data_IF_532519709428
#
_entry.id   IF_532519709428
#
_cell.length_a   1.000
_cell.length_b   1.000
_cell.length_c   1.000
_cell.angle_alpha   90.00
_cell.angle_beta   90.00
_cell.angle_gamma   90.00
#
_symmetry.space_group_name_H-M   'P 1'
#
loop_
_entity.id
_entity.type
_entity.pdbx_description
1 polymer ?
#
# COMPACT_ATOMS: atom_id res chain seq x y z
N UNK A 1 -21.66 -42.00 9.65
CA UNK A 1 -21.20 -41.63 10.72
C UNK A 1 -19.58 -41.53 10.71
N UNK A 2 -19.18 -42.76 10.31
CA UNK A 2 -17.43 -43.35 10.03
C UNK A 2 -17.33 -42.73 9.32
N UNK A 3 -17.37 -42.07 8.29
CA UNK A 3 -17.27 -41.53 6.96
C UNK A 3 -16.83 -39.87 7.61
N UNK A 4 -17.39 -38.84 8.38
CA UNK A 4 -16.99 -37.80 9.19
C UNK A 4 -15.70 -37.81 9.74
N UNK A 5 -15.44 -39.20 10.65
CA UNK A 5 -14.20 -39.06 11.57
C UNK A 5 -12.84 -39.09 10.72
N UNK A 6 -12.49 -39.51 9.86
CA UNK A 6 -11.81 -40.14 9.12
C UNK A 6 -11.23 -38.72 8.34
N UNK A 7 -11.97 -37.89 8.14
CA UNK A 7 -11.99 -36.18 7.59
C UNK A 7 -11.32 -35.54 8.60
N UNK A 8 -11.89 -35.23 9.31
CA UNK A 8 -11.10 -35.00 11.15
C UNK A 8 -9.84 -35.16 11.37
N UNK A 9 -9.75 -36.42 11.76
CA UNK A 9 -8.28 -36.67 11.67
C UNK A 9 -7.04 -36.63 10.88
N UNK A 10 -7.83 -36.50 9.16
CA UNK A 10 -6.67 -36.56 8.11
C UNK A 10 -5.92 -34.60 8.14
N UNK A 11 -7.36 -33.89 8.96
CA UNK A 11 -6.83 -32.45 9.07
C UNK A 11 -6.16 -31.61 10.23
N UNK A 12 -6.33 -32.60 11.53
CA UNK A 12 -5.47 -33.03 12.39
C UNK A 12 -3.65 -33.23 12.36
N UNK A 13 -4.36 -34.55 11.63
CA UNK A 13 -2.86 -34.87 11.35
C UNK A 13 -1.42 -34.11 10.35
N UNK A 14 -2.12 -33.30 9.17
CA UNK A 14 -1.19 -32.41 8.71
C UNK A 14 -1.43 -30.99 9.47
N UNK A 15 -1.90 -30.84 10.26
CA UNK A 15 -1.98 -29.68 11.05
C UNK A 15 -0.50 -30.03 12.39
N UNK A 16 -0.60 -31.43 12.57
CA UNK A 16 0.73 -31.46 13.60
C UNK A 16 2.36 -31.46 12.88
N UNK A 17 2.13 -31.58 11.18
CA UNK A 17 3.42 -31.31 10.67
C UNK A 17 4.29 -29.87 10.46
N UNK A 18 3.28 -29.05 10.74
CA UNK A 18 3.69 -27.63 10.63
C UNK A 18 3.89 -27.02 11.83
N UNK A 19 4.24 -27.68 12.85
CA UNK A 19 4.13 -27.00 14.30
C UNK A 19 5.23 -27.77 14.64
N UNK A 20 6.20 -27.84 14.35
CA UNK A 20 7.78 -28.69 15.04
C UNK A 20 8.73 -27.98 14.13
N UNK A 21 8.70 -26.96 14.05
CA UNK A 21 9.81 -25.85 13.92
C UNK A 21 10.13 -25.41 15.54
N UNK A 22 10.39 -25.69 16.44
CA UNK A 22 10.64 -24.72 17.90
C UNK A 22 12.18 -26.08 17.44
N UNK A 23 13.44 -24.97 17.25
CA UNK A 23 14.86 -24.84 17.86
C UNK A 23 15.02 -23.56 17.45
N UNK A 24 14.46 -23.05 18.81
CA UNK A 24 15.81 -21.71 19.19
C UNK A 24 16.65 -21.78 19.18
N UNK A 25 17.92 -21.17 18.38
CA UNK A 25 19.19 -21.17 18.12
C UNK A 25 19.65 -20.91 20.05
N UNK A 26 20.22 -21.90 20.48
CA UNK A 26 20.71 -21.64 21.57
C UNK A 26 22.06 -21.04 21.24
N UNK A 27 22.37 -19.41 22.01
CA UNK A 27 23.60 -18.73 22.09
C UNK A 27 24.65 -19.18 22.42
N UNK A 28 25.50 -19.35 21.69
CA UNK A 28 26.78 -19.50 21.70
C UNK A 28 27.44 -18.50 22.23
N UNK A 29 28.04 -18.43 23.23
CA UNK A 29 28.85 -17.80 24.38
C UNK A 29 30.46 -17.83 23.84
N UNK A 30 31.34 -17.14 22.86
CA UNK A 30 32.55 -16.96 22.70
C UNK A 30 32.61 -15.88 22.03
N UNK A 31 33.03 -14.66 22.07
CA UNK A 31 33.65 -13.41 21.29
C UNK A 31 34.74 -14.14 19.97
N UNK A 32 34.50 -13.85 18.94
CA UNK A 32 35.26 -13.37 18.26
C UNK A 32 35.07 -12.79 17.05
N UNK A 33 35.79 -11.34 16.80
CA UNK A 33 35.33 -10.26 15.90
C UNK A 33 35.67 -11.15 14.16
N UNK A 34 34.82 -11.61 13.38
CA UNK A 34 34.70 -12.18 11.98
C UNK A 34 33.79 -10.82 11.37
N UNK A 35 34.78 -9.88 10.30
CA UNK A 35 33.59 -8.71 9.46
C UNK A 35 33.06 -9.54 8.94
N UNK A 36 31.67 -9.57 8.91
CA UNK A 36 30.58 -10.16 8.60
C UNK A 36 30.47 -9.48 6.92
N UNK A 37 31.27 -9.36 5.68
CA UNK A 37 31.18 -9.41 4.58
C UNK A 37 30.58 -10.36 3.29
N UNK A 38 29.18 -10.52 3.88
CA UNK A 38 28.25 -11.25 3.25
C UNK A 38 27.81 -10.67 1.48
N UNK A 39 28.66 -10.39 0.61
CA UNK A 39 27.96 -10.60 -0.42
C UNK A 39 26.70 -11.45 -0.62
N UNK A 40 25.65 -11.03 -0.95
CA UNK A 40 24.57 -11.48 -1.44
C UNK A 40 24.67 -11.68 -2.73
N UNK A 41 25.16 -12.96 -2.89
CA UNK A 41 25.32 -13.94 -4.04
C UNK A 41 23.93 -14.41 -4.45
N UNK A 42 23.56 -13.00 -5.88
CA UNK A 42 22.12 -13.68 -6.59
C UNK A 42 22.31 -15.07 -6.75
N UNK A 43 21.45 -15.80 -6.05
CA UNK A 43 21.45 -17.12 -7.07
C UNK A 43 20.35 -17.02 -8.48
N UNK A 44 21.52 -17.07 -9.65
CA UNK A 44 21.03 -16.83 -11.18
C UNK A 44 20.56 -18.68 -11.11
N UNK A 45 19.12 -18.12 -10.97
CA UNK A 45 18.41 -19.19 -11.57
C UNK A 45 18.30 -19.55 -13.23
N UNK A 46 19.26 -20.36 -13.69
CA UNK A 46 19.67 -19.95 -15.49
C UNK A 46 18.03 -20.85 -16.25
N UNK A 47 17.11 -21.04 -15.38
CA UNK A 47 15.85 -21.27 -15.76
C UNK A 47 15.18 -20.07 -16.23
N UNK A 48 15.31 -18.91 -15.26
CA UNK A 48 14.49 -17.73 -15.81
C UNK A 48 15.09 -16.68 -16.93
N UNK A 49 16.10 -16.95 -17.24
CA UNK A 49 16.55 -16.18 -18.44
C UNK A 49 16.44 -16.56 -19.82
N UNK A 50 15.50 -17.76 -19.70
CA UNK A 50 15.11 -18.27 -21.25
C UNK A 50 13.78 -17.89 -21.34
N UNK A 51 12.98 -17.51 -20.21
CA UNK A 51 11.44 -17.20 -20.52
C UNK A 51 11.46 -15.90 -21.19
N UNK A 52 12.00 -15.10 -19.58
CA UNK A 52 12.41 -13.88 -20.08
C UNK A 52 12.94 -12.84 -21.41
N UNK A 53 13.78 -13.79 -21.49
CA UNK A 53 14.13 -13.41 -23.26
C UNK A 53 12.76 -13.48 -24.27
N UNK A 54 11.84 -14.34 -24.00
CA UNK A 54 11.16 -15.18 -24.77
C UNK A 54 9.65 -14.35 -24.59
N UNK A 55 9.05 -13.47 -23.25
CA UNK A 55 8.60 -12.52 -22.62
C UNK A 55 8.80 -10.98 -23.27
N UNK A 56 10.25 -10.56 -23.70
CA UNK A 56 10.99 -9.38 -24.02
C UNK A 56 10.57 -9.59 -25.51
N UNK A 57 10.77 -10.39 -26.68
CA UNK A 57 10.36 -10.59 -27.27
C UNK A 57 8.68 -10.56 -27.97
N UNK A 58 7.92 -11.45 -27.07
CA UNK A 58 6.54 -11.06 -26.91
C UNK A 58 5.92 -9.73 -26.80
N UNK A 59 6.59 -9.29 -25.77
CA UNK A 59 6.25 -7.55 -25.40
C UNK A 59 6.49 -7.04 -26.06
N UNK A 60 7.77 -6.73 -26.89
CA UNK A 60 8.20 -6.25 -28.28
C UNK A 60 6.86 -6.39 -29.59
N UNK A 61 6.89 -7.31 -29.58
CA UNK A 61 5.21 -7.75 -30.72
C UNK A 61 4.29 -6.87 -30.29
N UNK A 62 3.76 -7.15 -28.93
CA UNK A 62 2.62 -6.24 -28.41
C UNK A 62 2.96 -4.53 -28.31
N UNK A 63 3.62 -4.44 -28.31
CA UNK A 63 3.75 -2.88 -28.43
C UNK A 63 3.98 -2.69 -29.64
N UNK A 64 4.22 -3.07 -30.93
CA UNK A 64 4.52 -2.62 -32.13
C UNK A 64 3.01 -2.65 -32.62
N UNK A 65 2.29 -3.77 -31.80
CA UNK A 65 0.85 -3.99 -32.60
C UNK A 65 -0.18 -2.61 -32.24
N UNK A 66 0.66 -2.39 -31.13
CA UNK A 66 -0.67 -1.12 -30.28
C UNK A 66 0.03 0.40 -31.15
N UNK A 67 0.65 0.08 -31.23
CA UNK A 67 2.06 2.08 -32.28
C UNK A 67 1.29 1.65 -33.55
N UNK A 68 0.77 -0.10 -34.53
CA UNK A 68 0.24 0.01 -35.68
C UNK A 68 -0.79 0.64 -35.69
N UNK A 69 -1.69 0.15 -34.32
CA UNK A 69 -3.07 0.48 -34.33
C UNK A 69 -3.79 1.77 -34.04
N UNK A 70 -2.26 2.23 -33.65
CA UNK A 70 -2.63 3.74 -32.58
C UNK A 70 -3.73 3.70 -31.56
N UNK A 71 -3.59 2.73 -30.84
CA UNK A 71 -4.23 2.51 -29.50
C UNK A 71 -3.88 3.24 -28.49
N UNK A 72 -2.73 3.55 -28.35
CA UNK A 72 -2.40 4.51 -27.13
C UNK A 72 -2.98 5.72 -27.23
N UNK A 73 -2.58 6.32 -29.00
CA UNK A 73 -2.97 7.90 -28.67
C UNK A 73 -4.47 7.97 -28.77
N UNK A 74 -5.51 6.91 -29.10
CA UNK A 74 -6.92 7.15 -29.09
C UNK A 74 -7.39 6.67 -27.08
N UNK A 75 -6.94 5.80 -26.61
CA UNK A 75 -7.12 6.15 -24.89
C UNK A 75 -6.67 7.03 -24.36
N UNK A 76 -5.48 7.56 -24.61
CA UNK A 76 -5.19 8.88 -23.82
C UNK A 76 -6.04 9.44 -23.94
N UNK A 77 -6.62 10.00 -25.33
CA UNK A 77 -7.85 10.96 -25.40
C UNK A 77 -9.10 10.58 -24.71
N UNK A 78 -9.36 9.49 -25.09
CA UNK A 78 -10.56 9.43 -23.93
C UNK A 78 -9.79 9.27 -22.14
N UNK A 79 -8.77 8.81 -21.70
CA UNK A 79 -8.54 9.18 -20.71
C UNK A 79 -8.09 10.44 -19.73
N UNK A 80 -8.00 11.60 -20.93
CA UNK A 80 -8.08 13.15 -20.71
C UNK A 80 -9.47 13.24 -20.35
N UNK A 81 -10.68 12.88 -20.99
CA UNK A 81 -11.69 13.20 -21.20
C UNK A 81 -12.60 12.90 -20.12
N UNK A 82 -12.47 11.63 -19.62
CA UNK A 82 -13.18 10.73 -18.83
C UNK A 82 -12.19 11.45 -17.13
N UNK A 83 -11.03 11.84 -16.86
CA UNK A 83 -10.57 12.41 -15.62
C UNK A 83 -11.05 14.29 -15.68
N UNK A 84 -11.21 14.42 -16.70
CA UNK A 84 -11.26 15.57 -16.64
C UNK A 84 -13.41 15.71 -16.18
N UNK A 85 -13.90 14.55 -16.41
CA UNK A 85 -15.13 14.69 -16.08
C UNK A 85 -14.74 14.33 -14.08
N UNK A 86 -14.09 13.51 -14.17
CA UNK A 86 -14.50 13.02 -12.58
C UNK A 86 -13.30 14.08 -11.89
N UNK A 87 -12.74 14.87 -12.18
CA UNK A 87 -12.24 16.19 -11.66
C UNK A 87 -12.99 17.50 -11.26
N UNK A 88 -14.21 17.60 -12.34
CA UNK A 88 -15.09 18.56 -12.30
C UNK A 88 -16.08 17.91 -11.51
N UNK A 89 -16.50 16.58 -11.31
CA UNK A 89 -17.53 16.20 -9.90
C UNK A 89 -16.69 16.51 -8.52
N UNK A 90 -15.59 15.96 -8.31
CA UNK A 90 -14.95 16.47 -6.96
C UNK A 90 -14.70 17.62 -6.95
N UNK A 91 -14.34 18.58 -7.75
CA UNK A 91 -14.47 19.87 -7.31
C UNK A 91 -15.90 20.22 -7.01
N UNK A 92 -16.94 20.36 -7.27
CA UNK A 92 -18.37 20.33 -7.31
C UNK A 92 -18.67 19.68 -6.03
N UNK A 93 -17.90 18.33 -5.43
CA UNK A 93 -18.22 17.88 -4.09
C UNK A 93 -17.90 18.66 -2.72
N UNK A 94 -16.81 18.67 -2.92
CA UNK A 94 -15.27 19.33 -2.42
C UNK A 94 -16.10 20.99 -1.74
N UNK A 95 -16.56 21.23 -2.83
CA UNK A 95 -17.30 22.67 -2.33
C UNK A 95 -18.37 22.64 -1.22
N UNK A 96 -19.14 21.48 -1.59
CA UNK A 96 -20.53 21.02 -0.13
C UNK A 96 -19.88 20.24 0.80
N UNK A 97 -18.19 19.72 0.61
CA UNK A 97 -18.13 19.31 2.27
C UNK A 97 -17.77 20.14 3.30
N UNK A 98 -18.35 20.29 4.08
CA UNK A 98 -18.00 20.70 5.58
C UNK A 98 -17.39 19.70 6.16
N UNK A 99 -15.77 19.80 6.05
CA UNK A 99 -14.96 18.94 7.40
C UNK A 99 -15.11 18.45 8.28
N UNK A 100 -16.63 18.64 8.60
CA UNK A 100 -16.86 19.35 10.27
C UNK A 100 -16.69 18.06 11.43
N UNK A 101 -16.44 16.56 11.04
CA UNK A 101 -17.09 15.59 12.19
C UNK A 101 -16.32 14.22 11.92
N UNK A 102 -15.70 13.78 12.64
CA UNK A 102 -14.77 12.61 12.55
C UNK A 102 -14.37 11.45 11.23
N UNK A 103 -14.07 10.68 11.90
CA UNK A 103 -12.96 9.65 13.26
C UNK A 103 -12.38 8.75 12.62
N UNK A 104 -10.75 8.79 13.60
CA UNK A 104 -9.70 7.24 14.02
C UNK A 104 -9.81 6.31 12.88
N UNK A 105 -8.40 6.79 12.00
CA UNK A 105 -7.39 5.54 12.42
C UNK A 105 -6.57 5.67 11.20
N UNK A 106 -6.25 6.38 10.37
CA UNK A 106 -5.12 6.65 9.47
C UNK A 106 -4.09 7.65 9.84
N UNK A 107 -3.33 6.96 10.47
CA UNK A 107 -1.98 7.56 10.79
C UNK A 107 -1.49 8.39 9.30
N UNK A 108 -0.91 9.52 9.31
CA UNK A 108 -0.16 9.83 7.60
C UNK A 108 -1.19 11.36 7.78
N UNK A 109 -0.10 12.09 7.86
CA UNK A 109 -0.30 13.22 7.06
C UNK A 109 0.56 13.93 5.87
N UNK A 110 0.15 14.38 5.09
CA UNK A 110 0.15 14.50 3.61
C UNK A 110 -0.57 13.38 2.78
N UNK A 111 -2.18 13.63 2.50
CA UNK A 111 -3.19 13.25 1.67
C UNK A 111 -1.91 13.51 0.24
N UNK A 112 -1.98 12.28 -0.58
CA UNK A 112 -1.55 12.53 -1.81
C UNK A 112 -1.75 13.39 -2.62
N UNK A 113 -2.44 13.69 -2.23
CA UNK A 113 -3.58 15.24 -3.10
C UNK A 113 -3.16 16.21 -3.31
N UNK A 114 -1.78 16.51 -3.56
CA UNK A 114 -1.19 17.42 -4.44
C UNK A 114 -1.47 16.78 -6.10
N UNK A 115 -2.85 16.81 -6.17
CA UNK A 115 -3.87 16.82 -7.49
C UNK A 115 -2.73 16.33 -8.11
N UNK A 116 -1.83 16.55 -9.30
CA UNK A 116 -1.16 16.20 -10.40
C UNK A 116 -0.92 14.73 -10.19
N UNK A 117 -0.19 13.94 -8.91
CA UNK A 117 0.76 12.48 -9.06
C UNK A 117 -0.74 11.98 -9.33
N UNK A 118 -1.27 11.84 -8.27
CA UNK A 118 -2.70 11.06 -7.69
C UNK A 118 -3.20 11.14 -9.73
N UNK A 119 -3.55 12.19 -10.47
CA UNK A 119 -4.35 12.76 -11.78
C UNK A 119 -4.03 11.56 -12.93
N UNK A 120 -2.14 12.30 -12.44
CA UNK A 120 -1.54 11.55 -13.45
C UNK A 120 -1.90 9.43 -13.30
N UNK A 121 -1.67 9.55 -12.15
CA UNK A 121 -1.92 8.06 -12.04
C UNK A 121 -2.56 7.47 -12.76
N UNK A 122 -4.18 7.99 -11.98
CA UNK A 122 -5.61 7.59 -12.51
C UNK A 122 -5.74 7.41 -14.34
N UNK A 123 -5.00 9.00 -14.88
CA UNK A 123 -5.59 8.84 -16.28
C UNK A 123 -4.71 7.77 -16.86
N UNK A 124 -3.15 7.24 -15.82
CA UNK A 124 -2.72 6.18 -16.78
C UNK A 124 -3.43 5.19 -16.78
N UNK A 125 -3.89 5.08 -15.56
CA UNK A 125 -4.48 3.56 -15.25
C UNK A 125 -6.02 3.70 -16.57
N UNK A 126 -6.66 4.60 -16.80
CA UNK A 126 -7.69 4.64 -17.57
C UNK A 126 -7.22 4.16 -19.35
N UNK A 127 -5.90 4.76 -19.20
CA UNK A 127 -5.15 4.54 -20.47
C UNK A 127 -4.67 3.21 -20.80
N UNK A 128 -4.24 2.47 -19.72
CA UNK A 128 -3.61 1.04 -19.98
C UNK A 128 -5.01 0.24 -20.33
N UNK A 129 -5.85 0.40 -19.37
CA UNK A 129 -7.34 -0.41 -19.28
C UNK A 129 -7.92 -0.50 -20.86
N UNK A 130 -7.81 0.68 -21.04
CA UNK A 130 -8.45 0.82 -22.97
C UNK A 130 -7.74 0.38 -23.84
N UNK A 131 -6.71 0.44 -23.59
CA UNK A 131 -5.31 -0.53 -24.18
C UNK A 131 -5.56 -1.71 -24.62
N UNK A 132 -5.44 -2.42 -23.36
CA UNK A 132 -5.59 -3.68 -23.21
C UNK A 132 -6.81 -4.31 -23.33
N UNK A 133 -7.96 -3.52 -23.43
CA UNK A 133 -9.29 -4.04 -23.71
C UNK A 133 -9.75 -3.65 -25.28
N UNK A 134 -8.95 -3.14 -26.24
CA UNK A 134 -8.95 -2.92 -26.90
C UNK A 134 -7.93 -4.13 -28.02
N UNK A 135 -7.05 -4.31 -27.17
CA UNK A 135 -6.06 -5.57 -27.65
C UNK A 135 -7.10 -6.58 -27.77
N UNK A 136 -7.06 -7.55 -26.69
CA UNK A 136 -8.36 -8.47 -26.22
C UNK A 136 -9.56 -8.58 -27.03
N UNK A 137 -10.10 -7.50 -27.33
CA UNK A 137 -11.27 -7.44 -28.13
C UNK A 137 -11.29 -8.08 -29.44
N UNK A 138 -9.76 -8.37 -30.10
CA UNK A 138 -9.28 -8.55 -31.44
C UNK A 138 -8.01 -8.76 -30.85
N UNK A 139 -7.51 -10.17 -30.04
CA UNK A 139 -6.37 -10.39 -30.00
C UNK A 139 -5.71 -10.67 -31.19
N UNK A 140 -3.96 -10.72 -31.39
CA UNK A 140 -3.31 -11.05 -32.42
C UNK A 140 -2.98 -12.39 -31.80
N UNK A 141 -2.78 -13.23 -32.96
CA UNK A 141 -2.31 -14.95 -32.61
C UNK A 141 -1.65 -15.43 -31.64
N UNK A 142 -0.79 -14.66 -30.98
CA UNK A 142 -0.15 -14.80 -30.16
C UNK A 142 -0.27 -14.86 -28.80
N UNK A 143 -1.60 -14.29 -28.64
CA UNK A 143 -2.76 -14.12 -27.47
C UNK A 143 -3.56 -15.39 -27.46
N UNK A 144 -4.16 -15.13 -26.01
CA UNK A 144 -5.40 -15.62 -26.45
C UNK A 144 -6.72 -15.49 -26.68
N UNK A 145 -6.97 -15.98 -27.00
CA UNK A 145 -8.66 -15.76 -27.46
C UNK A 145 -9.74 -15.01 -26.32
N UNK A 146 -9.50 -15.97 -24.91
CA UNK A 146 -10.22 -15.84 -23.92
C UNK A 146 -9.89 -14.22 -23.40
N UNK A 147 -10.88 -13.41 -23.41
CA UNK A 147 -10.03 -12.31 -22.65
C UNK A 147 -9.76 -11.93 -21.68
N UNK A 148 -10.10 -12.72 -20.53
CA UNK A 148 -9.42 -12.60 -19.42
C UNK A 148 -8.14 -13.12 -19.27
N UNK A 149 -7.95 -14.53 -20.06
CA UNK A 149 -6.39 -14.83 -19.88
C UNK A 149 -5.29 -13.93 -21.15
N UNK A 150 -6.54 -13.35 -21.88
CA UNK A 150 -5.46 -12.73 -22.62
C UNK A 150 -4.98 -11.19 -22.28
N UNK A 151 -6.36 -10.74 -20.85
CA UNK A 151 -5.53 -9.63 -20.25
C UNK A 151 -4.71 -9.64 -19.01
N UNK A 152 -4.75 -11.02 -18.65
CA UNK A 152 -3.48 -11.88 -17.70
C UNK A 152 -1.84 -11.52 -18.46
N UNK A 153 -2.07 -12.20 -19.58
CA UNK A 153 -0.63 -12.16 -20.55
C UNK A 153 -0.61 -11.18 -20.84
N UNK A 154 -1.26 -10.28 -21.04
CA UNK A 154 -0.52 -8.63 -21.67
C UNK A 154 -0.05 -8.30 -20.13
N UNK A 155 -0.44 -8.12 -19.27
CA UNK A 155 -0.38 -7.55 -18.10
C UNK A 155 1.47 -7.83 -17.26
N UNK A 156 1.03 -9.37 -17.75
CA UNK A 156 2.43 -10.48 -17.19
C UNK A 156 3.85 -10.24 -17.41
N UNK A 157 3.32 -10.08 -19.11
CA UNK A 157 4.33 -9.24 -19.95
C UNK A 157 4.82 -8.31 -19.81
N UNK A 158 3.98 -7.19 -19.62
CA UNK A 158 4.43 -5.97 -19.24
C UNK A 158 5.14 -5.80 -17.99
N UNK A 159 4.71 -6.49 -17.11
CA UNK A 159 5.20 -6.27 -15.56
C UNK A 159 7.14 -6.63 -15.59
N UNK A 160 7.35 -7.74 -16.26
CA UNK A 160 8.62 -8.21 -16.69
C UNK A 160 9.75 -6.89 -17.64
N UNK A 161 9.34 -5.56 -17.64
CA UNK A 161 9.94 -4.67 -17.99
C UNK A 161 10.19 -3.38 -16.71
N UNK A 162 10.84 -3.71 -16.18
CA UNK A 162 11.74 -2.53 -15.08
C UNK A 162 12.01 -1.93 -15.87
N UNK A 163 10.52 -0.39 -15.83
CA UNK A 163 11.06 0.96 -15.72
C UNK A 163 12.69 1.15 -15.50
N UNK A 164 13.18 2.21 -17.31
CA UNK A 164 14.23 2.38 -17.33
C UNK A 164 14.65 3.07 -15.91
N UNK A 165 15.80 2.91 -15.74
CA UNK A 165 17.40 3.35 -14.42
C UNK A 165 17.57 4.48 -14.45
N UNK A 166 16.32 5.14 -13.97
CA UNK A 166 16.70 6.55 -13.37
C UNK A 166 18.43 6.95 -12.90
N UNK A 167 19.02 6.69 -13.71
CA UNK A 167 20.91 7.05 -13.24
C UNK A 167 21.10 7.93 -12.10
N UNK A 168 20.37 7.53 -11.25
CA UNK A 168 20.81 8.78 -9.90
C UNK A 168 22.22 8.78 -9.36
N UNK A 169 23.08 9.59 -9.50
CA UNK A 169 24.39 9.30 -9.10
C UNK A 169 24.78 9.63 -7.54
N UNK A 170 24.99 8.63 -7.10
CA UNK A 170 25.13 8.44 -5.62
C UNK A 170 26.58 8.89 -5.26
N UNK A 171 26.97 9.17 -4.30
CA UNK A 171 28.22 9.26 -3.49
C UNK A 171 28.91 8.44 -3.08
N UNK A 172 29.95 7.50 -3.01
CA UNK A 172 30.08 6.10 -2.70
C UNK A 172 30.75 6.06 -1.22
N UNK A 173 31.32 7.54 -0.70
CA UNK A 173 32.03 8.10 -0.50
C UNK A 173 30.45 8.57 0.73
N UNK A 174 29.44 9.29 1.19
CA UNK A 174 28.83 9.38 1.37
C UNK A 174 28.96 8.48 3.49
N UNK A 175 28.71 9.20 4.24
CA UNK A 175 29.25 8.35 5.46
C UNK A 175 27.85 8.56 6.21
N UNK A 176 26.10 9.43 5.63
CA UNK A 176 25.06 9.38 6.19
C UNK A 176 24.13 8.88 5.62
N UNK A 177 22.97 8.15 5.83
CA UNK A 177 22.13 7.91 5.08
C UNK A 177 21.36 9.13 4.74
N UNK A 178 20.72 8.87 3.76
CA UNK A 178 19.85 10.71 2.94
C UNK A 178 18.66 9.92 3.60
N UNK A 179 17.90 11.34 4.09
CA UNK A 179 16.83 11.34 4.47
C UNK A 179 15.58 10.49 3.73
N UNK A 180 15.72 10.72 2.48
CA UNK A 180 14.25 9.73 1.32
C UNK A 180 14.62 8.75 1.44
N UNK A 181 16.00 8.00 1.97
CA UNK A 181 16.51 6.39 1.59
C UNK A 181 16.68 6.13 0.25
N UNK A 182 17.22 6.71 -0.39
CA UNK A 182 18.03 6.88 -1.72
C UNK A 182 19.55 6.53 -1.89
N UNK A 183 20.12 6.18 -2.67
CA UNK A 183 21.93 5.88 -2.66
C UNK A 183 22.17 4.72 -1.19
N UNK A 184 20.66 3.90 -0.68
CA UNK A 184 21.28 3.36 0.02
C UNK A 184 22.46 2.17 -0.91
N UNK A 185 21.38 1.52 -2.36
CA UNK A 185 21.60 1.06 -2.85
C UNK A 185 22.80 0.90 -4.14
N UNK A 186 23.85 1.22 -4.55
CA UNK A 186 24.76 1.93 -5.40
C UNK A 186 24.39 1.87 -6.91
N UNK A 187 23.96 0.21 -7.14
CA UNK A 187 23.60 -0.32 -8.48
C UNK A 187 21.81 0.70 -9.23
N UNK A 188 20.97 0.01 -7.59
CA UNK A 188 19.66 0.75 -7.62
C UNK A 188 18.92 2.11 -6.52
N UNK A 189 19.57 3.09 -6.96
CA UNK A 189 19.68 3.97 -5.89
C UNK A 189 18.19 4.62 -5.35
N UNK A 190 16.80 3.96 -5.63
CA UNK A 190 15.75 4.04 -5.28
C UNK A 190 15.10 2.81 -4.70
N UNK A 191 16.04 1.94 -4.34
CA UNK A 191 15.53 0.41 -3.94
C UNK A 191 15.16 0.68 -2.24
N UNK A 192 14.03 0.85 -1.74
CA UNK A 192 13.98 1.02 0.01
C UNK A 192 13.96 2.30 0.29
N UNK A 193 13.56 3.75 -1.13
CA UNK A 193 13.69 4.93 -0.97
C UNK A 193 12.17 5.01 -0.96
N UNK A 194 11.74 6.25 -0.21
CA UNK A 194 10.27 6.82 0.60
C UNK A 194 9.73 7.54 -1.14
N UNK A 195 8.06 7.27 -0.95
CA UNK A 195 7.41 7.99 -2.16
C UNK A 195 7.86 6.97 -3.74
N UNK A 196 8.54 5.40 -3.14
CA UNK A 196 7.93 4.64 -4.35
C UNK A 196 7.22 3.60 -4.34
N UNK A 197 6.81 2.86 -5.20
CA UNK A 197 6.33 1.77 -5.22
C UNK A 197 6.15 0.58 -4.14
N UNK A 198 5.60 -0.07 -3.64
CA UNK A 198 6.14 -1.34 -2.48
C UNK A 198 6.08 -2.44 -4.18
N UNK A 199 7.18 -2.82 -3.09
CA UNK A 199 7.84 -4.33 -3.94
C UNK A 199 6.62 -5.50 -4.13
N UNK A 200 6.19 -6.14 -4.89
CA UNK A 200 5.30 -7.68 -5.67
C UNK A 200 6.38 -8.81 -5.25
N UNK A 201 5.78 -9.86 -3.98
CA UNK A 201 6.50 -10.50 -4.01
C UNK A 201 5.47 -11.52 -4.86
N UNK A 202 4.61 -11.31 -5.32
CA UNK A 202 3.41 -12.03 -5.85
C UNK A 202 2.68 -10.94 -6.78
N UNK A 203 2.39 -11.55 -8.22
CA UNK A 203 1.35 -10.45 -9.06
C UNK A 203 0.16 -10.12 -8.39
N UNK A 204 -0.59 -9.22 -9.02
CA UNK A 204 -1.62 -8.41 -8.20
C UNK A 204 -2.78 -9.44 -9.02
N UNK A 205 -4.33 -9.76 -7.53
CA UNK A 205 -5.18 -10.23 -8.09
C UNK A 205 -6.55 -9.67 -8.83
N UNK A 206 -6.39 -8.55 -9.06
CA UNK A 206 -7.46 -7.56 -9.55
C UNK A 206 -8.79 -8.47 -10.29
N UNK A 207 -9.70 -8.05 -10.33
CA UNK A 207 -10.90 -8.57 -11.03
C UNK A 207 -11.02 -8.47 -12.89
N UNK A 208 -10.13 -7.49 -12.99
CA UNK A 208 -10.22 -6.96 -14.60
C UNK A 208 -8.41 -7.06 -15.09
N UNK A 209 -7.50 -7.37 -13.86
CA UNK A 209 -6.11 -7.56 -14.02
C UNK A 209 -4.89 -6.38 -14.08
N UNK A 210 -6.23 -4.88 -13.34
CA UNK A 210 -5.98 -3.94 -13.62
C UNK A 210 -6.18 -2.86 -12.22
N UNK A 211 -7.21 -3.28 -11.65
CA UNK A 211 -7.22 -1.86 -10.67
C UNK A 211 -8.87 -2.15 -10.40
N UNK A 212 -9.67 -3.11 -10.71
CA UNK A 212 -10.75 -3.62 -9.93
C UNK A 212 -10.76 -4.53 -8.50
N UNK A 213 -11.47 -3.88 -7.73
CA UNK A 213 -11.32 -4.71 -6.62
C UNK A 213 -11.24 -6.77 -6.55
N UNK A 214 -10.78 -7.23 -5.84
CA UNK A 214 -10.77 -8.24 -6.50
C UNK A 214 -12.30 -9.65 -6.30
N UNK A 215 -12.64 -10.01 -7.12
CA UNK A 215 -13.65 -11.28 -7.12
C UNK A 215 -13.24 -12.70 -6.49
N UNK A 216 -14.43 -13.39 -6.71
CA UNK A 216 -14.64 -14.77 -6.52
C UNK A 216 -13.91 -15.60 -7.51
N UNK A 217 -13.70 -16.63 -7.60
CA UNK A 217 -13.32 -17.54 -8.81
C UNK A 217 -14.56 -17.61 -9.66
N UNK A 218 -15.60 -17.48 -8.80
CA UNK A 218 -17.07 -17.36 -9.89
C UNK A 218 -17.60 -16.06 -10.41
N UNK A 219 -16.64 -15.78 -10.65
CA UNK A 219 -16.82 -13.52 -11.03
C UNK A 219 -17.77 -13.29 -9.63
N UNK A 220 -17.91 -13.59 -8.79
CA UNK A 220 -18.70 -13.28 -7.84
C UNK A 220 -18.63 -11.74 -6.53
N UNK A 221 -18.90 -11.20 -5.91
CA UNK A 221 -18.30 -10.56 -4.58
C UNK A 221 -18.23 -11.42 -3.45
N UNK A 222 -16.60 -11.18 -3.06
CA UNK A 222 -16.73 -11.55 -2.07
C UNK A 222 -17.44 -11.13 -1.32
N UNK A 223 -17.62 -12.53 0.48
CA UNK A 223 -17.99 -11.71 1.38
C UNK A 223 -17.71 -10.60 2.24
N UNK A 224 -18.84 -9.63 2.67
CA UNK A 224 -18.85 -8.46 3.21
C UNK A 224 -17.45 -8.67 4.03
N UNK A 225 -16.39 -7.57 4.51
CA UNK A 225 -15.70 -7.58 5.05
C UNK A 225 -15.67 -7.26 6.88
N UNK A 226 -16.93 -6.75 7.00
CA UNK A 226 -18.02 -6.87 8.55
C UNK A 226 -18.29 -8.28 8.94
N UNK A 227 -19.09 -9.03 7.58
CA UNK A 227 -19.52 -10.09 7.93
C UNK A 227 -18.77 -11.11 8.70
N UNK A 228 -17.34 -10.39 8.07
CA UNK A 228 -16.08 -11.63 7.88
C UNK A 228 -15.44 -11.19 9.64
N UNK A 229 -15.32 -9.71 9.66
CA UNK A 229 -15.33 -9.87 11.32
C UNK A 229 -15.84 -10.01 12.19
N UNK A 230 -17.43 -10.24 12.20
CA UNK A 230 -17.99 -10.75 13.12
C UNK A 230 -18.12 -11.82 13.24
N UNK A 231 -18.25 -12.91 11.96
CA UNK A 231 -18.52 -14.49 12.36
C UNK A 231 -17.31 -15.17 12.29
N UNK A 232 -15.86 -14.74 12.05
CA UNK A 232 -14.29 -14.95 12.26
C UNK A 232 -13.78 -14.44 13.14
N UNK A 233 -14.17 -13.39 13.37
CA UNK A 233 -12.80 -12.57 14.38
C UNK A 233 -13.31 -12.57 15.53
N UNK A 234 -15.12 -12.47 15.76
CA UNK A 234 -16.36 -12.72 16.93
C UNK A 234 -16.06 -11.15 17.32
N UNK A 235 -16.34 -10.42 18.49
CA UNK A 235 -16.45 -9.61 19.29
C UNK A 235 -15.33 -9.10 20.41
N UNK A 236 -14.89 -10.39 20.60
CA UNK A 236 -14.38 -10.13 21.31
C UNK A 236 -14.37 -9.89 23.14
N UNK A 237 -15.79 -9.90 22.97
CA UNK A 237 -16.50 -9.88 24.54
C UNK A 237 -16.81 -10.87 25.09
N UNK A 238 -16.35 -12.28 24.44
CA UNK A 238 -16.44 -13.12 24.85
C UNK A 238 -15.22 -14.03 25.98
N UNK A 239 -14.04 -12.48 25.55
CA UNK A 239 -12.82 -12.10 27.32
C UNK A 239 -11.61 -13.24 27.16
N UNK A 240 -11.60 -14.37 26.24
CA UNK A 240 -10.51 -14.70 26.24
C UNK A 240 -9.80 -13.64 25.15
N UNK A 241 -8.99 -12.74 25.99
CA UNK A 241 -7.31 -12.23 25.89
C UNK A 241 -6.59 -13.31 26.41
N UNK A 242 -5.71 -13.58 25.49
CA UNK A 242 -5.26 -14.73 26.39
C UNK A 242 -4.06 -13.48 27.09
N UNK A 243 -3.53 -13.59 28.42
CA UNK A 243 -2.78 -13.05 29.02
C UNK A 243 -1.67 -13.85 28.93
N UNK A 244 -0.51 -13.05 27.70
CA UNK A 244 0.95 -13.96 27.26
C UNK A 244 1.75 -14.03 28.67
N UNK A 245 2.34 -14.70 28.86
CA UNK A 245 3.27 -15.50 29.95
C UNK A 245 4.62 -14.53 29.61
N UNK A 246 4.66 -14.37 28.25
CA UNK A 246 6.46 -14.17 27.77
C UNK A 246 6.23 -13.03 27.15
N UNK A 247 4.75 -12.19 26.41
CA UNK A 247 5.42 -10.99 25.82
C UNK A 247 4.68 -10.05 26.79
N UNK A 248 5.64 -8.88 27.28
CA UNK A 248 4.44 -7.65 27.69
C UNK A 248 4.03 -6.85 26.90
N UNK A 249 3.16 -6.09 27.10
CA UNK A 249 2.03 -5.15 25.92
C UNK A 249 3.46 -4.40 25.37
N UNK A 250 4.94 -4.25 25.42
CA UNK A 250 5.86 -3.42 24.94
C UNK A 250 6.33 -4.13 23.59
N UNK A 251 5.87 -5.38 23.63
CA UNK A 251 6.62 -6.35 22.33
C UNK A 251 5.19 -5.81 21.25
N UNK A 252 3.43 -5.53 21.69
CA UNK A 252 2.77 -5.10 20.47
C UNK A 252 3.33 -3.82 20.18
N UNK A 253 3.29 -2.21 21.15
CA UNK A 253 3.37 -1.45 20.87
C UNK A 253 5.26 -0.66 20.27
N UNK A 254 6.41 -2.01 20.02
CA UNK A 254 7.52 -1.66 19.35
C UNK A 254 7.09 -2.54 18.02
N UNK A 255 6.05 -3.55 17.51
CA UNK A 255 5.70 -3.54 16.67
C UNK A 255 5.09 -2.77 15.48
N UNK A 256 4.20 -2.16 16.38
CA UNK A 256 3.52 -0.53 15.59
C UNK A 256 4.68 0.17 15.67
N UNK A 257 5.59 0.68 16.48
CA UNK A 257 6.84 1.60 16.02
C UNK A 257 7.13 1.08 14.75
N UNK A 258 8.13 -0.03 14.89
CA UNK A 258 8.68 -0.93 13.80
C UNK A 258 7.94 -0.54 12.35
N UNK A 259 6.55 -0.98 12.32
CA UNK A 259 5.83 -0.59 11.10
C UNK A 259 5.44 0.16 10.55
N UNK A 260 5.81 1.75 11.53
CA UNK A 260 5.63 3.07 11.64
C UNK A 260 7.29 3.66 10.66
N UNK A 261 8.41 2.79 10.96
CA UNK A 261 9.53 3.20 10.25
C UNK A 261 9.77 2.39 8.65
N UNK A 262 9.09 1.64 8.22
CA UNK A 262 8.76 0.76 6.83
C UNK A 262 7.94 1.03 6.09
N UNK A 263 6.95 1.15 6.55
CA UNK A 263 5.31 1.29 5.96
C UNK A 263 4.45 2.33 6.16
N UNK A 264 4.14 2.57 4.79
CA UNK A 264 3.23 3.52 5.16
C UNK A 264 2.40 3.66 3.59
N UNK A 265 1.17 3.38 3.30
CA UNK A 265 0.20 3.63 2.30
C UNK A 265 -0.02 4.71 2.24
N UNK A 266 -0.09 5.50 1.38
CA UNK A 266 -0.34 7.08 0.99
C UNK A 266 -1.99 6.97 0.42
N UNK A 267 -2.84 7.73 0.87
CA UNK A 267 -4.07 7.79 1.04
C UNK A 267 -4.43 9.11 0.14
N UNK A 268 -5.70 8.71 -0.48
CA UNK A 268 -6.33 10.13 -1.86
C UNK A 268 -7.07 10.92 -0.71
N UNK A 269 -7.38 11.05 0.07
CA UNK A 269 -8.23 12.20 1.39
C UNK A 269 -9.98 12.16 0.81
N UNK A 270 -10.17 11.51 0.28
CA UNK A 270 -11.32 11.69 -0.39
C UNK A 270 -12.54 10.78 0.90
N UNK A 271 -13.40 11.99 0.82
CA UNK A 271 -14.47 11.87 1.78
C UNK A 271 -15.43 10.86 1.12
N UNK A 272 -15.79 9.43 1.35
CA UNK A 272 -16.61 8.83 0.84
C UNK A 272 -17.57 8.31 1.39
N UNK A 273 -18.14 9.08 2.66
CA UNK A 273 -19.55 9.11 3.52
C UNK A 273 -20.38 9.97 2.26
N UNK A 274 -20.24 10.50 1.85
CA UNK A 274 -21.23 11.98 0.78
C UNK A 274 -21.11 11.03 -0.23
N UNK A 275 -20.38 10.65 -1.33
CA UNK A 275 -20.05 10.14 -2.44
C UNK A 275 -19.60 8.71 -2.56
N UNK A 276 -20.33 7.89 -2.46
CA UNK A 276 -20.59 6.27 -2.67
C UNK A 276 -20.17 5.79 -4.08
N UNK A 277 -20.24 6.94 -4.83
CA UNK A 277 -20.54 6.22 -5.88
C UNK A 277 -18.76 7.00 -6.76
N UNK A 278 -17.76 7.49 -6.05
CA UNK A 278 -16.55 7.79 -6.48
C UNK A 278 -15.74 6.66 -6.61
N UNK A 279 -15.14 5.86 -7.77
CA UNK A 279 -14.16 4.36 -8.06
C UNK A 279 -13.35 4.47 -6.69
N UNK A 280 -13.00 5.57 -5.65
CA UNK A 280 -11.89 5.49 -4.81
C UNK A 280 -12.58 5.16 -4.04
N UNK A 281 -14.25 4.82 -3.63
CA UNK A 281 -14.97 4.58 -2.26
C UNK A 281 -14.88 3.45 -2.46
N UNK A 282 -15.14 2.31 -1.21
CA UNK A 282 -15.00 1.17 -1.18
C UNK A 282 -15.21 0.70 0.04
N UNK A 283 -16.23 1.43 0.69
CA UNK A 283 -17.17 1.57 1.88
C UNK A 283 -17.72 -0.09 1.91
N UNK A 284 -17.53 -0.49 3.30
CA UNK A 284 -18.14 -1.67 3.96
C UNK A 284 -19.44 -1.67 4.16
N UNK A 285 -20.67 -2.11 3.74
CA UNK A 285 -22.06 -2.01 4.19
C UNK A 285 -22.08 -2.94 5.28
N UNK A 286 -23.03 -2.17 6.38
CA UNK A 286 -23.36 -2.78 7.51
C UNK A 286 -24.27 -3.84 7.43
N UNK A 287 -24.38 -5.18 7.54
CA UNK A 287 -25.08 -6.24 7.51
C UNK A 287 -26.51 -5.55 8.41
N UNK A 288 -27.82 -6.00 8.10
CA UNK A 288 -29.16 -5.69 8.16
C UNK A 288 -28.93 -5.92 10.01
N UNK A 289 -28.77 -7.27 10.47
CA UNK A 289 -28.61 -8.14 11.47
C UNK A 289 -27.47 -7.81 12.14
N UNK A 290 -26.99 -6.70 11.83
CA UNK A 290 -25.36 -6.08 12.77
C UNK A 290 -26.36 -5.26 13.92
N UNK A 291 -26.77 -5.79 15.24
CA UNK A 291 -27.05 -4.98 16.22
C UNK A 291 -26.43 -3.58 16.75
N UNK A 292 -24.95 -3.84 16.89
CA UNK A 292 -24.16 -3.02 17.23
C UNK A 292 -23.90 -1.46 16.23
N UNK A 293 -23.71 -1.77 14.94
CA UNK A 293 -23.62 -0.47 13.77
C UNK A 293 -25.60 -0.16 14.10
N UNK A 294 -26.62 -0.77 14.21
CA UNK A 294 -27.63 -0.50 13.30
C UNK A 294 -28.34 -0.08 14.52
N UNK A 295 -28.39 -0.33 15.93
CA UNK A 295 -29.20 0.49 17.05
C UNK A 295 -28.40 1.83 16.76
N UNK A 296 -27.49 2.34 16.44
CA UNK A 296 -26.80 3.79 16.58
C UNK A 296 -26.95 4.55 14.60
N UNK A 297 -27.76 3.60 14.30
CA UNK A 297 -28.26 3.98 12.74
C UNK A 297 -26.86 3.74 11.74
N UNK A 298 -26.06 3.13 11.62
CA UNK A 298 -24.62 3.24 11.02
C UNK A 298 -25.01 2.05 10.25
N UNK A 299 -25.18 2.81 8.76
CA UNK A 299 -25.55 1.74 8.03
C UNK A 299 -24.05 1.50 6.97
N UNK A 300 -23.00 1.81 6.76
CA UNK A 300 -21.82 1.28 6.44
C UNK A 300 -20.45 2.14 7.07
N UNK A 301 -19.44 1.36 7.27
CA UNK A 301 -18.02 2.09 7.41
C UNK A 301 -17.38 2.74 6.02
N UNK A 302 -17.05 3.77 6.45
CA UNK A 302 -16.20 4.66 5.26
C UNK A 302 -14.87 3.48 5.31
N UNK A 303 -14.48 3.40 3.66
CA UNK A 303 -13.28 3.24 3.64
C UNK A 303 -13.14 4.17 1.97
N UNK A 304 -11.98 4.47 1.97
CA UNK A 304 -11.42 5.08 0.54
C UNK A 304 -10.23 4.06 0.41
N UNK A 305 -9.95 4.09 -0.95
CA UNK A 305 -8.97 2.72 -1.52
C UNK A 305 -7.65 3.80 -1.01
N UNK A 306 -6.29 2.90 -1.03
CA UNK A 306 -4.76 3.76 -1.12
C UNK A 306 -4.96 4.34 -2.57
N UNK A 307 -4.15 5.31 -2.31
CA UNK A 307 -3.32 6.03 -3.52
C UNK A 307 -2.86 5.27 -4.64
N UNK A 308 -3.35 5.38 -5.77
CA UNK A 308 -2.25 4.72 -6.84
C UNK A 308 -1.03 5.55 -7.09
N UNK A 309 0.15 4.60 -7.31
CA UNK A 309 1.30 5.02 -7.68
C UNK A 309 1.50 5.66 -9.11
N UNK A 310 1.99 6.04 -9.11
CA UNK A 310 2.46 6.91 -10.53
C UNK A 310 3.19 6.49 -11.14
N UNK A 311 2.74 5.58 -12.32
CA UNK A 311 4.03 5.05 -13.42
C UNK A 311 4.88 5.70 -13.96
N UNK A 312 5.96 5.31 -14.31
CA UNK A 312 7.26 6.15 -14.80
C UNK A 312 6.91 6.90 -16.03
N UNK A 313 5.87 5.71 -16.79
CA UNK A 313 5.96 6.09 -18.14
C UNK A 313 4.19 6.31 -18.41
N UNK A 314 3.81 6.95 -19.00
CA UNK A 314 2.40 7.05 -19.69
C UNK A 314 1.84 6.22 -20.18
N UNK A 315 0.82 5.42 -19.66
CA UNK A 315 -0.20 4.17 -20.43
C UNK A 315 0.67 3.51 -20.38
N UNK A 316 1.67 3.35 -19.08
CA UNK A 316 2.19 2.01 -19.01
C UNK A 316 1.04 0.97 -18.77
N UNK A 317 1.40 -0.20 -19.51
CA UNK A 317 0.74 -1.87 -19.00
C UNK A 317 0.97 -2.46 -17.82
N UNK A 318 1.04 -1.71 -16.61
CA UNK A 318 0.85 -2.59 -15.29
C UNK A 318 -0.19 -2.03 -14.70
N UNK A 319 -0.37 -3.36 -13.93
CA UNK A 319 -1.22 -3.35 -12.87
C UNK A 319 -1.69 -1.97 -11.85
N UNK A 320 -2.41 -1.53 -11.23
CA UNK A 320 -2.26 -0.32 -9.94
C UNK A 320 -1.47 -1.40 -8.87
N UNK A 321 -0.38 -0.19 -8.67
CA UNK A 321 0.85 -0.57 -7.48
C UNK A 321 0.28 0.77 -6.56
N UNK A 322 0.82 0.80 -5.32
CA UNK A 322 0.51 1.81 -4.35
C UNK A 322 2.11 2.50 -4.05
N UNK A 323 2.27 3.50 -3.21
CA UNK A 323 3.12 4.27 -3.12
C UNK A 323 3.91 3.40 -1.28
N UNK A 324 4.67 3.43 -1.01
CA UNK A 324 4.95 3.45 0.25
C UNK A 324 5.73 4.76 0.76
N UNK A 325 4.96 5.85 1.37
CA UNK A 325 5.42 6.95 1.91
C UNK A 325 6.44 6.94 2.42
N UNK A 326 6.94 6.08 3.62
CA UNK A 326 8.19 5.96 3.89
C UNK A 326 9.15 5.40 3.26
N UNK A 327 10.49 5.19 3.64
CA UNK A 327 11.57 4.81 3.42
C UNK A 327 12.06 3.41 3.84
N UNK A 328 11.95 1.58 3.13
CA UNK A 328 11.93 0.65 3.42
C UNK A 328 12.76 -0.13 4.76
N UNK A 329 13.79 0.86 5.61
CA UNK A 329 14.90 0.51 6.44
C UNK A 329 14.43 0.91 7.40
N UNK A 330 14.47 0.44 8.35
CA UNK A 330 14.73 0.33 9.88
C UNK A 330 15.70 1.35 10.06
N UNK A 331 15.82 2.65 10.05
CA UNK A 331 16.49 3.96 10.07
C UNK A 331 15.80 4.88 11.10
N UNK A 332 14.76 4.83 11.63
CA UNK A 332 14.29 5.75 12.45
C UNK A 332 13.42 6.48 11.69
N UNK A 333 13.49 6.82 10.73
CA UNK A 333 12.59 7.34 9.38
C UNK A 333 11.08 8.04 10.09
N UNK A 334 10.39 7.40 11.09
CA UNK A 334 9.33 7.49 11.63
C UNK A 334 9.79 8.55 13.17
N UNK A 335 11.14 8.95 13.45
CA UNK A 335 11.59 10.05 14.03
C UNK A 335 12.10 11.29 13.30
N UNK A 336 12.98 11.04 12.68
CA UNK A 336 13.21 12.09 12.04
C UNK A 336 12.76 12.27 10.12
N UNK A 337 11.94 11.64 10.07
CA UNK A 337 10.96 11.68 8.56
C UNK A 337 11.36 11.40 7.09
N UNK A 338 11.18 10.68 6.01
CA UNK A 338 11.65 10.73 5.40
C UNK A 338 11.68 11.68 3.96
N UNK A 339 10.68 13.08 4.37
CA UNK A 339 10.47 14.53 3.69
C UNK A 339 11.77 14.73 4.23
N UNK A 340 12.86 15.27 3.41
CA UNK A 340 13.86 15.94 4.12
C UNK A 340 13.30 18.05 4.30
N UNK A 341 12.23 17.96 4.19
CA UNK A 341 11.54 19.21 4.60
C UNK A 341 10.74 19.55 6.40
N UNK A 342 10.32 18.44 6.59
CA UNK A 342 10.13 17.96 7.94
C UNK A 342 11.07 17.83 8.52
N UNK A 343 12.06 16.89 7.83
CA UNK A 343 13.10 16.83 8.85
C UNK A 343 14.00 17.78 9.42
N UNK A 344 14.36 18.79 7.89
CA UNK A 344 14.87 19.98 8.76
C UNK A 344 13.93 20.95 9.95
N UNK A 345 12.58 21.06 9.31
CA UNK A 345 11.70 21.29 10.50
C UNK A 345 11.47 20.67 11.98
N UNK A 346 12.44 19.48 11.95
CA UNK A 346 12.17 18.66 13.30
C UNK A 346 13.45 19.05 13.84
N UNK A 347 14.44 19.38 13.51
CA UNK A 347 16.02 20.13 13.96
C UNK A 347 15.90 20.88 15.25
N UNK A 348 16.37 20.91 15.98
CA UNK A 348 16.56 21.98 17.11
C UNK A 348 17.79 22.60 17.21
N UNK A 349 18.40 23.09 18.37
CA UNK A 349 19.84 23.94 18.00
C UNK A 349 20.87 22.71 18.64
N UNK A 350 21.98 23.05 18.25
CA UNK A 350 23.14 22.31 18.92
C UNK A 350 23.15 21.01 18.22
N UNK A 351 22.50 19.68 17.72
CA UNK A 351 22.04 19.11 16.77
C UNK A 351 21.46 18.24 18.00
N UNK A 352 20.13 18.58 18.10
CA UNK A 352 18.96 18.10 19.33
C UNK A 352 17.87 17.90 18.15
N UNK A 353 16.67 17.48 18.24
CA UNK A 353 15.52 17.50 18.12
C UNK A 353 14.63 18.32 18.50
N UNK A 354 13.95 19.34 17.63
CA UNK A 354 13.00 20.36 18.26
C UNK A 354 11.80 19.13 19.62
N UNK A 355 11.87 20.41 20.63
CA UNK A 355 10.89 19.68 21.50
C UNK A 355 10.36 20.54 22.53
N UNK A 356 9.61 20.50 23.23
CA UNK A 356 8.09 21.18 24.08
C UNK A 356 8.57 20.69 25.45
N UNK A 357 8.47 22.15 26.10
CA UNK A 357 8.47 21.78 27.59
C UNK A 357 7.34 21.34 28.12
N UNK A 358 7.74 20.50 28.96
CA UNK A 358 6.15 19.54 29.84
C UNK A 358 5.19 20.54 30.46
N UNK A 359 3.20 20.57 30.03
CA UNK A 359 3.08 21.66 30.50
C UNK A 359 3.27 22.07 32.57
N UNK A 360 3.11 20.68 32.75
CA UNK A 360 3.51 20.40 34.46
C UNK A 360 4.78 21.04 35.24
N UNK A 361 6.22 21.11 33.88
CA UNK A 361 7.37 21.54 34.44
C UNK A 361 7.96 20.18 35.30
N UNK A 362 9.01 20.36 36.02
CA UNK A 362 9.64 19.80 36.90
C UNK A 362 8.80 18.88 37.76
N UNK A 363 8.55 17.40 37.72
CA UNK A 363 10.29 16.69 36.94
C UNK A 363 9.82 16.10 36.18
N UNK A 364 9.08 16.70 35.35
CA UNK A 364 8.73 15.95 33.80
C UNK A 364 9.68 16.46 32.58
N UNK A 365 10.25 15.37 31.64
CA UNK A 365 10.93 16.22 30.81
C UNK A 365 10.35 16.19 29.47
N UNK A 366 10.73 16.98 28.83
CA UNK A 366 10.07 17.50 27.92
C UNK A 366 9.30 16.81 26.52
N UNK A 367 8.35 17.18 25.76
CA UNK A 367 7.88 16.38 25.14
C UNK A 367 7.83 16.72 23.30
N UNK A 368 7.77 15.42 23.11
CA UNK A 368 7.58 15.51 21.05
C UNK A 368 6.79 17.43 20.86
N UNK A 369 7.24 18.12 19.78
CA UNK A 369 6.79 19.16 19.75
C UNK A 369 5.54 19.17 19.39
N UNK A 370 5.04 20.29 19.36
CA UNK A 370 3.28 20.69 19.41
C UNK A 370 3.58 20.44 17.06
N UNK A 371 2.20 19.44 17.03
CA UNK A 371 2.19 19.54 15.64
C UNK A 371 1.49 21.29 15.43
N UNK A 372 1.75 21.31 13.75
CA UNK A 372 0.92 22.56 13.24
C UNK A 372 -0.35 22.61 13.66
N UNK A 373 -1.66 23.80 14.26
CA UNK A 373 -2.80 23.68 14.09
C UNK A 373 -3.53 22.85 12.99
N UNK A 374 -2.81 23.64 11.79
CA UNK A 374 -3.57 23.20 10.65
C UNK A 374 -3.53 21.88 10.02
N UNK A 375 -2.49 21.35 10.17
CA UNK A 375 -2.10 19.62 10.30
C UNK A 375 -3.01 18.54 11.33
N UNK A 376 -3.80 17.54 10.59
CA UNK A 376 -4.76 16.96 11.49
C UNK A 376 -4.14 15.98 12.97
N UNK A 377 -5.02 16.82 13.53
CA UNK A 377 -5.03 16.37 14.79
C UNK A 377 -6.00 17.33 15.75
N UNK A 378 -6.92 17.54 15.68
CA UNK A 378 -7.81 18.38 16.48
C UNK A 378 -9.12 17.80 17.07
N UNK A 379 -8.59 17.38 18.34
CA UNK A 379 -10.03 17.44 19.25
C UNK A 379 -9.54 18.96 20.38
N UNK A 380 -11.30 18.83 19.45
CA UNK A 380 -11.22 20.77 20.07
C UNK A 380 -12.33 20.05 21.09
N UNK A 381 -11.12 19.99 22.25
CA UNK A 381 -12.31 20.59 23.62
C UNK A 381 -13.05 21.60 23.37
N UNK A 382 -14.10 21.59 23.28
CA UNK A 382 -15.66 23.12 23.20
C UNK A 382 -14.92 23.54 24.79
N UNK A 383 -14.24 24.53 24.75
CA UNK A 383 -14.54 25.66 26.06
C UNK A 383 -15.86 26.21 25.62
N UNK A 384 -16.88 26.22 26.28
CA UNK A 384 -17.57 27.00 27.21
C UNK A 384 -18.59 27.48 26.23
N UNK A 385 -20.00 26.87 26.42
CA UNK A 385 -21.03 27.30 25.85
C UNK A 385 -21.68 27.59 27.70
N UNK A 386 -21.33 28.75 28.22
CA UNK A 386 -21.38 29.03 29.32
C UNK A 386 -22.65 30.23 28.49
N UNK A 387 -23.85 30.25 29.33
CA UNK A 387 -24.95 31.08 28.91
C UNK A 387 -25.84 30.59 27.49
#
# INVERSE_FOLDING_TARGET
MARCYVFVLLIWLTGLQLTLAYIIDEADPAGKSAEFRTEAKDETDTGDESNTQKDHELLKRILKFIDEKGFEKECTEEAIKKTSYILKQRKVKDKSMLRGNYQILQHGEESTASDRSWLAAIKSGLCSGCVVTKICNRPPKYLSNDTSNCRKQVFVLASHTHSGKQKLKCNPRERYRSIDGTCNNLENPKWGAALTDFERIEFPDYADGLSEPRKSQSNKPLPNARDVSRKVHGSGADGAHPDSKTLSHLAMIWGQFLDHDITLTLAPGINCELDNTDPECVNVKIPEDDEVFRKREVTFIEVERDAPHKPSTFCALQPREHTNGLTSFIDGSQIYSPDNKLAENLKGGGGLLRDMPHPHGCPFKNLLPKQDPDVFCVSKIQRGLVS
#
